data_IF_541666041036
#
_entry.id   IF_541666041036
#
_cell.length_a   1.000
_cell.length_b   1.000
_cell.length_c   1.000
_cell.angle_alpha   90.00
_cell.angle_beta   90.00
_cell.angle_gamma   90.00
#
_symmetry.space_group_name_H-M   'P 1'
#
loop_
_entity.id
_entity.type
_entity.pdbx_description
1 polymer ?
#
# COMPACT_ATOMS: atom_id res chain seq x y z
N UNK A 1 -9.24 -5.21 -17.81
CA UNK A 1 -8.26 -3.77 -17.77
C UNK A 1 -6.86 -4.58 -17.57
N UNK A 2 -5.83 -3.79 -17.87
CA UNK A 2 -4.22 -4.61 -16.97
C UNK A 2 -4.01 -4.43 -15.87
N UNK A 3 -3.52 -5.59 -15.48
CA UNK A 3 -3.48 -5.78 -13.54
C UNK A 3 -1.91 -4.69 -13.36
N UNK A 4 -2.03 -4.56 -12.34
CA UNK A 4 -0.77 -3.95 -11.45
C UNK A 4 0.12 -4.93 -11.17
N UNK A 5 0.03 -5.62 -11.25
CA UNK A 5 0.78 -6.87 -10.79
C UNK A 5 1.69 -6.87 -12.45
N UNK A 6 0.94 -7.15 -13.32
CA UNK A 6 1.95 -7.06 -14.81
C UNK A 6 2.97 -6.04 -15.04
N UNK A 7 2.95 -4.88 -14.15
CA UNK A 7 3.70 -4.05 -14.40
C UNK A 7 4.41 -3.34 -13.13
N UNK A 8 4.68 -4.10 -12.29
CA UNK A 8 5.39 -4.24 -11.06
C UNK A 8 6.78 -3.91 -11.01
N UNK A 9 7.22 -4.07 -11.97
CA UNK A 9 8.87 -3.38 -12.21
C UNK A 9 8.56 -1.83 -12.53
N UNK A 10 7.83 -1.68 -13.32
CA UNK A 10 7.69 0.15 -13.43
C UNK A 10 6.95 0.76 -12.18
N UNK A 11 6.11 -0.04 -11.56
CA UNK A 11 5.50 0.41 -10.72
C UNK A 11 6.79 0.86 -9.13
N UNK A 12 7.88 -0.34 -9.32
CA UNK A 12 8.96 -0.16 -8.05
C UNK A 12 9.73 1.02 -8.23
N UNK A 13 10.02 1.10 -9.69
CA UNK A 13 10.78 2.24 -9.95
C UNK A 13 10.26 3.52 -9.88
N UNK A 14 8.75 3.78 -9.82
CA UNK A 14 8.35 5.12 -9.64
C UNK A 14 8.35 4.78 -8.04
N UNK A 15 7.89 4.24 -6.88
CA UNK A 15 7.96 4.15 -5.32
C UNK A 15 9.81 4.61 -5.09
N UNK A 16 10.48 3.31 -5.91
CA UNK A 16 12.11 3.82 -5.48
C UNK A 16 12.32 6.27 -6.00
N UNK A 17 11.82 6.06 -7.19
CA UNK A 17 11.94 7.44 -7.45
C UNK A 17 10.93 8.34 -5.82
N UNK A 18 9.58 8.15 -6.15
CA UNK A 18 9.17 8.83 -4.50
C UNK A 18 9.58 8.39 -3.03
N UNK A 19 10.16 7.53 -2.49
CA UNK A 19 10.75 7.64 -1.58
C UNK A 19 12.42 8.24 -1.67
N UNK A 20 12.63 8.37 -2.32
CA UNK A 20 14.28 9.31 -2.42
C UNK A 20 13.56 10.56 -2.55
N UNK A 21 12.50 11.23 -3.00
CA UNK A 21 11.97 12.36 -2.60
C UNK A 21 11.67 12.93 -1.63
N UNK A 22 10.51 11.78 -0.75
CA UNK A 22 9.98 12.24 0.21
C UNK A 22 10.73 12.38 1.61
N UNK A 23 12.22 11.32 1.42
CA UNK A 23 12.51 11.29 2.47
C UNK A 23 13.53 12.63 2.97
N UNK A 24 13.38 13.68 1.93
CA UNK A 24 13.49 15.16 2.16
C UNK A 24 12.77 16.06 2.95
N UNK A 25 11.55 14.86 2.91
CA UNK A 25 10.19 16.18 3.85
C UNK A 25 9.80 15.34 5.46
N UNK A 26 10.66 14.08 5.32
CA UNK A 26 10.49 13.28 6.42
C UNK A 26 11.61 13.92 7.78
N UNK A 27 10.19 14.42 9.04
CA UNK A 27 11.02 14.93 10.33
C UNK A 27 12.40 13.32 10.79
N UNK A 28 12.10 12.40 10.21
CA UNK A 28 12.54 11.06 10.72
C UNK A 28 13.20 10.19 9.59
N UNK A 29 14.34 9.40 9.56
CA UNK A 29 14.34 8.31 8.35
C UNK A 29 13.71 7.51 8.86
N UNK A 30 12.82 6.82 7.57
CA UNK A 30 11.95 5.72 7.91
C UNK A 30 12.73 4.17 7.59
N UNK A 31 12.60 3.27 8.27
CA UNK A 31 12.99 1.82 8.03
C UNK A 31 11.46 0.97 7.84
N UNK A 32 11.41 -0.43 7.10
CA UNK A 32 10.81 -1.48 7.30
C UNK A 32 9.79 -1.43 7.72
N UNK A 33 9.95 -1.51 9.44
CA UNK A 33 8.86 -1.19 10.26
C UNK A 33 8.24 -0.29 10.06
N UNK A 34 8.67 1.34 10.01
CA UNK A 34 7.72 2.24 10.13
C UNK A 34 6.97 2.27 8.76
N UNK A 35 7.54 1.40 7.80
CA UNK A 35 6.55 1.55 6.50
C UNK A 35 5.59 1.05 6.77
N UNK A 36 5.96 -0.40 6.92
CA UNK A 36 4.44 -1.04 7.78
C UNK A 36 3.89 -0.68 8.69
N UNK A 37 4.17 0.06 9.53
CA UNK A 37 2.54 1.06 10.08
C UNK A 37 2.25 1.72 9.19
N UNK A 38 3.02 2.41 8.40
CA UNK A 38 1.89 2.95 7.55
C UNK A 38 0.94 2.40 6.47
N UNK A 39 1.61 1.40 6.32
CA UNK A 39 0.55 0.00 5.51
C UNK A 39 -0.66 -0.19 6.33
N UNK A 40 -0.03 -0.29 7.72
CA UNK A 40 -1.78 -0.23 8.72
C UNK A 40 -2.78 1.13 8.34
N UNK A 41 -1.86 2.05 8.64
CA UNK A 41 -2.82 3.39 8.23
C UNK A 41 -3.65 3.27 7.30
N UNK A 42 -2.65 3.41 6.05
CA UNK A 42 -3.74 2.98 4.75
C UNK A 42 -4.99 1.89 4.19
N UNK A 43 -4.41 0.60 4.79
CA UNK A 43 -5.22 0.02 4.91
C UNK A 43 -7.09 0.02 5.93
N UNK A 44 -6.57 1.28 7.01
CA UNK A 44 -7.05 1.92 7.45
C UNK A 44 -8.18 2.73 6.95
N UNK A 45 -7.82 3.37 6.43
CA UNK A 45 -8.37 4.66 5.11
C UNK A 45 -8.88 4.10 4.52
N UNK A 46 -8.78 2.96 3.33
CA UNK A 46 -9.20 2.04 2.40
C UNK A 46 -10.89 1.55 3.14
N UNK A 47 -10.39 0.73 4.65
CA UNK A 47 -11.56 0.51 5.36
C UNK A 47 -13.02 1.93 5.77
N UNK A 48 -12.34 2.45 5.45
CA UNK A 48 -13.33 4.00 6.36
C UNK A 48 -14.26 4.08 5.20
N UNK A 49 -13.61 4.73 3.59
CA UNK A 49 -14.08 4.58 2.49
C UNK A 49 -15.01 3.37 1.64
N UNK A 50 -14.84 2.51 2.21
CA UNK A 50 -15.46 0.83 1.93
C UNK A 50 -16.63 1.25 2.61
N UNK A 51 -16.53 1.42 4.29
CA UNK A 51 -17.69 1.47 5.19
C UNK A 51 -18.47 2.49 4.61
N UNK A 52 -18.05 3.95 4.43
CA UNK A 52 -19.18 4.74 3.56
C UNK A 52 -19.99 4.73 2.12
N UNK A 53 -19.23 3.77 1.55
CA UNK A 53 -19.58 3.24 0.15
C UNK A 53 -20.72 2.10 0.21
N UNK A 54 -20.56 1.62 2.04
CA UNK A 54 -21.53 0.46 2.23
C UNK A 54 -23.01 1.56 3.14
N UNK A 55 -23.06 2.78 3.22
CA UNK A 55 -23.92 3.24 3.64
C UNK A 55 -23.54 3.31 4.98
N UNK A 56 -22.58 2.48 5.78
CA UNK A 56 -22.69 3.34 7.22
C UNK A 56 -22.12 4.92 7.65
N UNK A 57 -23.01 5.07 8.55
CA UNK A 57 -22.25 6.36 9.61
C UNK A 57 -20.89 6.66 9.99
N UNK A 58 -19.75 7.10 8.96
CA UNK A 58 -18.56 7.36 9.60
C UNK A 58 -17.97 8.87 10.07
N UNK A 59 -19.24 9.48 10.32
CA UNK A 59 -18.92 10.90 11.09
C UNK A 59 -18.03 10.87 12.25
N UNK A 60 -17.96 9.67 12.63
CA UNK A 60 -17.07 9.75 14.22
C UNK A 60 -16.02 9.29 13.74
N UNK A 61 -15.23 8.83 12.50
CA UNK A 61 -14.26 8.53 12.72
C UNK A 61 -13.21 8.68 11.37
N UNK A 62 -13.74 9.86 10.74
CA UNK A 62 -13.33 11.18 9.73
C UNK A 62 -12.98 12.11 10.31
N UNK A 63 -11.65 12.33 9.73
CA UNK A 63 -11.03 14.03 10.15
C UNK A 63 -11.41 14.96 9.74
N UNK A 64 -12.29 16.26 9.47
CA UNK A 64 -13.10 17.28 8.44
C UNK A 64 -11.43 17.99 7.51
N UNK A 65 -10.45 17.95 8.10
CA UNK A 65 -9.62 18.17 7.68
C UNK A 65 -8.64 17.47 6.22
N UNK A 66 -8.64 16.03 6.35
CA UNK A 66 -8.38 15.19 5.66
C UNK A 66 -9.26 14.36 5.27
N UNK A 67 -10.34 14.94 3.83
CA UNK A 67 -11.13 13.56 3.42
C UNK A 67 -10.61 12.75 2.75
N UNK A 68 -10.42 11.61 3.36
CA UNK A 68 -10.72 9.87 2.33
C UNK A 68 -11.51 10.02 1.52
N UNK A 69 -11.83 9.92 0.20
CA UNK A 69 -13.07 10.06 -0.39
C UNK A 69 -13.36 9.01 -1.27
N UNK A 70 -11.77 8.67 -1.67
CA UNK A 70 -11.36 7.88 -2.91
C UNK A 70 -10.90 6.83 -2.99
N UNK A 71 -11.75 5.22 -2.93
CA UNK A 71 -10.68 4.03 -3.09
C UNK A 71 -10.06 3.45 -3.45
N UNK A 72 -10.08 4.18 -4.92
CA UNK A 72 -8.77 3.91 -5.71
C UNK A 72 -7.37 4.48 -5.71
N UNK A 73 -7.69 5.58 -5.23
CA UNK A 73 -6.35 6.44 -4.45
C UNK A 73 -5.82 5.61 -3.10
N UNK A 74 -7.04 5.54 -1.89
CA UNK A 74 -6.94 4.81 -1.23
C UNK A 74 -5.84 2.90 -1.11
N UNK A 75 -6.34 2.42 -2.41
CA UNK A 75 -5.68 1.18 -2.74
C UNK A 75 -4.48 1.53 -3.24
N UNK A 76 -4.26 2.21 -3.90
CA UNK A 76 -2.99 3.00 -4.70
C UNK A 76 -2.20 2.99 -3.51
N UNK A 77 -2.25 3.75 -2.57
CA UNK A 77 -1.64 3.85 -1.54
C UNK A 77 -1.42 2.61 -0.35
N UNK A 78 -2.08 1.71 -0.53
CA UNK A 78 -1.35 0.76 0.24
C UNK A 78 -0.60 -0.29 -0.60
N UNK A 79 -0.57 0.05 -2.08
CA UNK A 79 0.38 -0.37 -2.66
C UNK A 79 1.82 0.24 -2.79
N UNK A 80 1.50 1.52 -2.67
CA UNK A 80 2.59 2.40 -2.15
C UNK A 80 3.36 2.08 -1.37
N UNK A 81 2.50 1.69 0.44
CA UNK A 81 2.92 1.56 1.28
C UNK A 81 3.79 0.11 1.15
N UNK A 82 3.07 -0.71 1.11
CA UNK A 82 3.66 -1.87 1.13
C UNK A 82 5.17 -2.50 -0.12
N UNK A 83 5.10 -1.64 -1.20
CA UNK A 83 6.39 -2.00 -2.22
C UNK A 83 7.19 -0.93 -1.33
N UNK A 84 7.14 0.50 -0.90
CA UNK A 84 8.07 1.21 0.08
C UNK A 84 8.81 0.39 1.35
N UNK A 85 8.05 -0.92 1.20
CA UNK A 85 8.59 -1.80 2.92
C UNK A 85 10.25 -2.69 1.51
N UNK A 86 9.86 -2.89 0.75
CA UNK A 86 10.60 -3.87 0.01
C UNK A 86 11.56 -3.12 -0.84
N UNK A 87 11.53 -1.53 -1.36
CA UNK A 87 12.55 -0.74 -1.30
C UNK A 87 13.21 -0.44 0.02
N UNK A 88 12.55 -0.09 1.23
CA UNK A 88 13.31 0.03 2.48
C UNK A 88 14.27 -1.12 2.61
N UNK A 89 13.86 -2.43 2.62
CA UNK A 89 14.38 -3.73 2.87
C UNK A 89 15.39 -3.89 2.06
N UNK A 90 15.37 -3.17 0.63
CA UNK A 90 16.46 -3.58 -0.28
C UNK A 90 16.15 -4.94 -1.24
N UNK A 91 14.86 -5.71 -1.09
CA UNK A 91 14.48 -6.47 -1.65
C UNK A 91 13.53 -6.35 -3.09
N UNK A 92 13.18 -7.10 -3.32
CA UNK A 92 11.78 -6.97 -4.90
C UNK A 92 10.90 -7.52 -4.35
N UNK A 93 9.50 -7.53 -4.27
CA UNK A 93 8.48 -8.09 -4.46
C UNK A 93 8.41 -9.75 -5.39
N UNK A 94 7.57 -10.77 -4.77
CA UNK A 94 7.77 -12.13 -5.32
C UNK A 94 6.12 -12.76 -5.47
N UNK A 95 5.82 -13.41 -6.25
CA UNK A 95 4.90 -13.92 -6.52
C UNK A 95 3.42 -12.88 -6.86
N UNK A 96 3.80 -11.45 -7.31
CA UNK A 96 2.56 -10.32 -7.42
C UNK A 96 1.64 -11.11 -8.90
N UNK A 97 2.11 -12.23 -9.46
CA UNK A 97 1.02 -12.65 -10.14
C UNK A 97 0.23 -13.62 -9.95
N UNK A 98 0.07 -14.63 -8.81
CA UNK A 98 -0.84 -15.31 -8.15
C UNK A 98 -1.79 -14.54 -7.41
N UNK A 99 -2.83 -14.07 -7.54
CA UNK A 99 -4.00 -13.37 -7.15
C UNK A 99 -4.40 -14.64 -6.20
N UNK A 100 -4.97 -14.23 -5.16
CA UNK A 100 -6.06 -15.28 -4.13
C UNK A 100 -6.89 -15.08 -4.89
N UNK A 101 -8.03 -16.12 -5.00
CA UNK A 101 -9.09 -15.91 -5.10
C UNK A 101 -10.03 -15.58 -4.22
N UNK A 102 -11.12 -14.92 -4.60
CA UNK A 102 -12.24 -14.00 -4.04
C UNK A 102 -13.39 -14.10 -4.80
N UNK A 103 -14.32 -14.68 -3.45
CA UNK A 103 -15.58 -14.63 -4.42
C UNK A 103 -16.58 -13.23 -4.28
N UNK A 104 -16.35 -12.09 -3.43
CA UNK A 104 -16.85 -10.77 -3.53
C UNK A 104 -15.70 -9.98 -2.82
N UNK A 105 -16.26 -8.24 -3.08
CA UNK A 105 -15.44 -7.45 -2.60
C UNK A 105 -15.05 -7.52 -0.92
N UNK A 106 -16.08 -7.90 -0.14
CA UNK A 106 -15.57 -8.34 1.69
C UNK A 106 -14.60 -9.38 1.95
N UNK A 107 -14.71 -10.30 0.65
CA UNK A 107 -13.74 -11.40 1.05
C UNK A 107 -12.32 -11.10 0.83
N UNK A 108 -12.27 -10.11 -0.56
CA UNK A 108 -11.19 -9.92 -1.05
C UNK A 108 -10.17 -8.62 -0.48
N UNK A 109 -10.98 -7.95 0.28
CA UNK A 109 -10.64 -7.21 1.50
C UNK A 109 -9.94 -7.69 2.87
N UNK A 110 -10.67 -8.85 3.20
CA UNK A 110 -10.37 -9.76 4.26
C UNK A 110 -9.01 -10.23 3.95
N UNK A 111 -8.68 -11.10 2.80
CA UNK A 111 -7.80 -11.30 2.09
C UNK A 111 -6.28 -10.06 1.98
N UNK A 112 -6.36 -9.33 2.01
CA UNK A 112 -5.99 -8.00 1.88
C UNK A 112 -5.39 -7.52 3.39
N UNK A 113 -6.30 -7.33 3.74
CA UNK A 113 -5.95 -7.54 5.81
C UNK A 113 -5.08 -8.54 5.96
N UNK A 114 -5.05 -9.75 5.53
CA UNK A 114 -4.39 -10.71 5.68
C UNK A 114 -2.93 -10.73 5.95
N UNK A 115 -2.96 -10.27 4.01
CA UNK A 115 -1.38 -10.41 3.55
C UNK A 115 -0.95 -8.61 3.93
N UNK A 116 -1.96 -7.60 4.37
CA UNK A 116 -1.27 -6.61 4.63
C UNK A 116 -0.43 -7.29 6.59
N UNK A 117 -1.35 -7.82 6.96
CA UNK A 117 -0.60 -8.26 8.31
C UNK A 117 1.07 -9.08 8.73
N UNK A 118 0.51 -9.68 7.39
CA UNK A 118 1.91 -10.76 7.18
C UNK A 118 2.93 -9.92 6.97
N UNK A 119 2.77 -9.26 6.00
CA UNK A 119 4.02 -7.79 5.45
C UNK A 119 4.37 -7.56 6.76
N UNK A 120 3.62 -6.89 7.57
CA UNK A 120 4.05 -6.07 8.75
C UNK A 120 4.58 -7.15 9.96
N UNK A 121 3.96 -8.24 9.54
CA UNK A 121 4.82 -9.22 10.32
C UNK A 121 6.05 -9.49 9.85
N UNK A 122 6.39 -9.72 8.91
CA UNK A 122 7.98 -9.97 8.52
C UNK A 122 8.56 -8.69 8.47
N UNK A 123 8.33 -7.98 7.94
CA UNK A 123 9.07 -6.48 8.51
C UNK A 123 9.40 -6.05 9.53
N UNK A 124 8.50 -6.25 11.11
CA UNK A 124 8.84 -6.81 12.72
C UNK A 124 10.03 -8.11 12.68
N UNK A 125 9.78 -8.22 12.15
CA UNK A 125 10.53 -10.22 12.36
C UNK A 125 12.36 -9.57 11.45
N UNK A 126 12.16 -9.14 10.11
CA UNK A 126 13.24 -8.71 9.92
C UNK A 126 13.85 -7.74 10.74
N UNK A 127 13.43 -6.27 11.52
CA UNK A 127 14.23 -5.74 12.07
C UNK A 127 14.58 -5.59 13.68
N UNK A 128 13.76 -7.01 14.13
CA UNK A 128 14.14 -7.61 15.55
C UNK A 128 13.31 -6.87 16.35
N UNK A 129 12.05 -6.31 15.66
CA UNK A 129 10.96 -6.24 16.75
C UNK A 129 9.97 -7.11 17.25
N UNK A 130 10.08 -8.05 16.74
CA UNK A 130 9.54 -9.36 16.93
C UNK A 130 10.28 -10.90 16.67
N UNK A 131 9.53 -11.50 17.59
CA UNK A 131 10.69 -12.67 17.48
C UNK A 131 10.19 -13.57 16.23
N UNK A 132 10.81 -14.25 15.65
CA UNK A 132 10.64 -14.85 14.64
C UNK A 132 9.47 -16.18 14.53
N UNK A 133 8.44 -16.22 14.35
CA UNK A 133 7.75 -17.32 14.91
C UNK A 133 7.70 -18.60 14.43
N UNK A 134 7.19 -19.47 15.16
CA UNK A 134 7.30 -20.62 15.04
C UNK A 134 6.90 -21.15 13.70
N UNK A 135 7.45 -22.30 12.89
CA UNK A 135 7.13 -22.83 11.40
C UNK A 135 7.32 -21.97 10.34
N UNK A 136 6.88 -22.24 9.54
CA UNK A 136 7.71 -21.31 7.62
C UNK A 136 6.90 -20.38 7.69
N UNK A 137 6.94 -19.08 8.36
CA UNK A 137 6.37 -17.67 7.94
C UNK A 137 7.37 -17.56 6.58
N UNK A 138 5.80 -17.07 5.44
CA UNK A 138 6.36 -16.23 4.11
C UNK A 138 7.56 -15.39 4.53
N UNK A 139 8.52 -14.89 3.82
CA UNK A 139 9.80 -14.20 3.65
C UNK A 139 8.96 -12.71 3.27
N UNK A 140 9.57 -11.61 3.28
CA UNK A 140 9.17 -10.21 3.06
C UNK A 140 8.81 -9.81 1.72
N UNK A 141 9.77 -10.81 0.69
CA UNK A 141 9.11 -10.60 -0.51
C UNK A 141 8.17 -11.24 -0.96
N UNK A 142 7.60 -12.15 -0.72
CA UNK A 142 6.91 -12.93 -0.37
C UNK A 142 5.08 -12.49 -0.15
N UNK A 143 5.49 -11.72 1.27
CA UNK A 143 4.14 -11.25 1.82
C UNK A 143 3.97 -10.10 0.99
N UNK A 144 4.78 -9.31 0.33
CA UNK A 144 5.23 -8.19 -0.66
C UNK A 144 4.35 -8.28 -1.65
N UNK A 145 4.29 -9.57 -2.45
CA UNK A 145 3.41 -9.86 -3.59
C UNK A 145 2.59 -10.48 -3.53
N UNK A 146 2.27 -11.14 -1.66
CA UNK A 146 0.46 -11.52 -1.82
C UNK A 146 -0.24 -9.96 -1.47
N UNK A 147 0.16 -8.63 -1.10
CA UNK A 147 -0.45 -7.77 -0.72
C UNK A 147 -0.46 -7.05 -2.27
N UNK A 148 0.28 -7.09 -3.13
CA UNK A 148 0.05 -6.33 -4.70
C UNK A 148 -0.98 -7.43 -5.17
N UNK A 149 -0.33 -8.37 -5.22
CA UNK A 149 -1.69 -9.75 -5.74
C UNK A 149 -3.34 -9.32 -5.09
N UNK A 150 -3.32 -9.61 -3.50
CA UNK A 150 -4.78 -8.94 -3.33
C UNK A 150 -5.32 -7.24 -3.64
N UNK A 151 -4.30 -6.63 -3.66
CA UNK A 151 -4.87 -5.18 -4.52
C UNK A 151 -5.50 -5.27 -5.59
N UNK A 152 -5.04 -5.99 -6.36
CA UNK A 152 -5.40 -6.26 -7.63
C UNK A 152 -6.78 -7.23 -7.78
N UNK A 153 -6.93 -8.04 -6.88
CA UNK A 153 -8.11 -8.90 -6.57
C UNK A 153 -8.89 -7.88 -6.26
N UNK A 154 -8.91 -7.19 -4.89
CA UNK A 154 -9.87 -6.39 -4.72
C UNK A 154 -10.27 -4.93 -6.08
N UNK A 155 -9.66 -4.76 -6.33
CA UNK A 155 -9.52 -3.53 -7.58
C UNK A 155 -10.61 -4.11 -8.93
N UNK A 156 -10.71 -5.30 -8.80
CA UNK A 156 -10.88 -6.21 -9.48
C UNK A 156 -12.76 -6.29 -9.44
N UNK A 157 -12.92 -6.90 -8.20
CA UNK A 157 -14.23 -6.93 -7.60
C UNK A 157 -14.75 -5.46 -7.17
N UNK A 158 -14.38 -4.64 -7.38
CA UNK A 158 -14.74 -3.12 -7.18
C UNK A 158 -14.60 -2.53 -8.87
N UNK A 159 -14.36 -3.07 -9.56
CA UNK A 159 -14.25 -2.62 -11.03
C UNK A 159 -13.73 -1.23 -11.30
N UNK A 160 -12.11 -1.30 -10.88
CA UNK A 160 -11.13 0.02 -10.26
C UNK A 160 -10.04 -0.26 -11.45
N UNK A 161 -10.18 0.75 -12.03
CA UNK A 161 -8.10 0.64 -12.52
C UNK A 161 -6.90 0.96 -11.92
N UNK A 162 -6.62 -0.29 -10.86
CA UNK A 162 -5.90 0.32 -10.17
C UNK A 162 -4.30 0.90 -10.61
N UNK A 163 -3.86 0.50 -11.87
CA UNK A 163 -2.48 0.89 -12.58
C UNK A 163 -2.78 2.48 -12.66
N UNK A 164 -3.98 2.83 -13.35
CA UNK A 164 -4.71 4.19 -13.94
C UNK A 164 -4.64 5.05 -12.12
N UNK A 165 -5.22 4.71 -11.05
CA UNK A 165 -5.06 5.36 -9.86
C UNK A 165 -3.52 5.39 -9.30
N UNK A 166 -2.97 4.40 -9.05
CA UNK A 166 -1.57 4.31 -9.14
C UNK A 166 -0.89 5.49 -9.61
N UNK A 167 -0.52 5.90 -11.20
CA UNK A 167 -0.53 6.53 -11.99
C UNK A 167 -0.98 8.24 -11.84
N UNK A 168 -2.13 8.15 -11.55
CA UNK A 168 -2.48 9.38 -10.96
C UNK A 168 -2.25 10.15 -9.88
N UNK A 169 -2.20 8.50 -8.45
CA UNK A 169 -1.00 9.20 -7.56
C UNK A 169 -0.11 9.72 -7.13
N UNK A 170 0.92 8.76 -8.10
CA UNK A 170 2.17 9.76 -8.25
C UNK A 170 2.41 10.65 -9.04
N UNK A 171 1.53 10.85 -10.06
CA UNK A 171 1.89 12.38 -10.54
C UNK A 171 1.27 13.40 -9.42
N UNK A 172 0.00 12.72 -8.51
CA UNK A 172 -0.09 14.34 -8.01
C UNK A 172 1.22 14.67 -6.34
N UNK A 173 1.69 13.37 -6.50
CA UNK A 173 2.96 13.27 -5.23
C UNK A 173 3.91 14.03 -5.74
N UNK A 174 4.56 13.72 -6.75
CA UNK A 174 5.42 14.50 -7.95
C UNK A 174 5.29 16.03 -8.00
N UNK A 175 4.06 16.53 -8.53
CA UNK A 175 3.57 18.00 -8.10
C UNK A 175 3.21 18.45 -7.21
N UNK A 176 3.01 17.78 -5.96
CA UNK A 176 3.48 18.48 -4.77
C UNK A 176 4.48 18.13 -4.32
N UNK A 177 5.40 17.62 -4.61
CA UNK A 177 6.87 17.59 -3.97
C UNK A 177 7.89 18.64 -4.86
N UNK A 178 7.39 19.13 -6.16
CA UNK A 178 8.08 20.43 -7.07
C UNK A 178 7.58 21.49 -6.78
N UNK A 179 6.05 21.21 -6.41
CA UNK A 179 5.82 23.12 -5.47
C UNK A 179 6.58 23.16 -4.42
N UNK A 180 7.03 22.21 -3.44
CA UNK A 180 7.51 22.47 -2.54
C UNK A 180 8.88 22.56 -2.35
N UNK A 181 9.62 22.03 -3.48
CA UNK A 181 11.08 22.21 -3.80
C UNK A 181 11.46 24.07 -4.42
N UNK A 182 10.16 24.75 -5.34
CA UNK A 182 10.12 26.04 -5.99
C UNK A 182 9.93 26.80 -4.92
N UNK A 183 8.81 26.52 -3.39
CA UNK A 183 8.94 27.85 -2.67
C UNK A 183 10.31 27.71 -1.36
N UNK A 184 11.28 26.84 -1.72
CA UNK A 184 12.52 27.07 -0.64
C UNK A 184 13.36 27.62 -1.32
N UNK A 185 13.53 28.77 -2.68
CA UNK A 185 13.73 29.77 -3.55
C UNK A 185 14.13 31.18 -2.60
#
# INVERSE_FOLDING_TARGET
MSRLSEHVGDVLDDVRHLRRRFATTAPRAWDPSTAAAELSVQVGHLALCLLRDHGADVTGLEDPRRPLEDVGDELADIVLAALSITVLARCEPIGCAEPPRAETALDAFLRLLVAAGTLSEAALVEHHYRHRPEGSPPSLPEAAGAVVAACDVLADQLGLDLIGEFRAMVADACSFLDQREGNVS
#
